data_IF_329230183456
#
_entry.id   IF_329230183456
#
_cell.length_a   1.000
_cell.length_b   1.000
_cell.length_c   1.000
_cell.angle_alpha   90.00
_cell.angle_beta   90.00
_cell.angle_gamma   90.00
#
_symmetry.space_group_name_H-M   'P 1'
#
loop_
_entity.id
_entity.type
_entity.pdbx_description
1 polymer ?
#
# COMPACT_ATOMS: atom_id res chain seq x y z
N UNK A 1 44.57 -25.49 9.16
CA UNK A 1 43.06 -25.33 9.51
C UNK A 1 42.78 -24.53 10.07
N UNK A 2 42.89 -24.11 11.60
CA UNK A 2 42.74 -22.87 12.43
C UNK A 2 42.16 -21.56 11.11
N UNK A 3 43.56 -21.73 10.07
CA UNK A 3 43.95 -20.52 9.66
C UNK A 3 42.29 -20.13 8.52
N UNK A 4 42.14 -21.42 8.59
CA UNK A 4 40.96 -21.93 7.08
C UNK A 4 39.63 -21.18 8.06
N UNK A 5 39.30 -21.21 8.69
CA UNK A 5 38.31 -21.26 10.25
C UNK A 5 38.45 -19.88 10.18
N UNK A 6 39.46 -19.26 10.83
CA UNK A 6 39.19 -17.39 10.73
C UNK A 6 39.05 -16.47 9.74
N UNK A 7 39.55 -16.74 8.43
CA UNK A 7 39.39 -16.47 7.43
C UNK A 7 37.72 -16.43 6.94
N UNK A 8 37.23 -17.53 7.06
CA UNK A 8 36.17 -17.69 6.55
C UNK A 8 34.66 -17.45 7.46
N UNK A 9 35.21 -17.26 8.58
CA UNK A 9 34.86 -16.63 10.05
C UNK A 9 34.28 -15.63 9.86
N UNK A 10 35.42 -14.35 9.31
CA UNK A 10 35.23 -13.20 8.92
C UNK A 10 34.93 -12.55 7.77
N UNK A 11 35.17 -13.58 6.78
CA UNK A 11 34.44 -12.75 5.58
C UNK A 11 32.81 -13.52 5.60
N UNK A 12 31.93 -14.63 6.04
CA UNK A 12 31.00 -14.70 6.90
C UNK A 12 30.18 -13.61 7.68
N UNK A 13 31.18 -12.92 8.58
CA UNK A 13 30.65 -12.11 9.06
C UNK A 13 30.21 -10.49 7.88
N UNK A 14 31.10 -10.48 7.38
CA UNK A 14 31.09 -9.49 6.17
C UNK A 14 30.48 -9.72 5.65
N UNK A 15 29.81 -10.49 5.58
CA UNK A 15 28.83 -10.86 3.84
C UNK A 15 27.22 -10.80 5.06
N UNK A 16 27.18 -11.28 6.31
CA UNK A 16 25.92 -11.08 6.68
C UNK A 16 25.53 -9.57 7.45
N UNK A 17 26.85 -8.95 7.45
CA UNK A 17 26.36 -7.12 7.47
C UNK A 17 26.11 -6.90 6.50
N UNK A 18 26.55 -7.10 5.00
CA UNK A 18 26.14 -6.92 4.23
C UNK A 18 24.88 -7.16 4.07
N UNK A 19 24.27 -8.50 3.90
CA UNK A 19 22.85 -9.16 3.81
C UNK A 19 22.07 -8.04 4.51
N UNK A 20 22.90 -7.71 5.62
CA UNK A 20 21.60 -7.08 6.86
C UNK A 20 21.35 -6.03 6.00
N UNK A 21 22.23 -5.20 5.36
CA UNK A 21 22.32 -3.72 4.95
C UNK A 21 21.28 -3.47 3.78
N UNK A 22 21.62 -4.53 3.13
CA UNK A 22 20.98 -5.10 1.67
C UNK A 22 19.43 -5.55 2.60
N UNK A 23 18.79 -5.97 3.25
CA UNK A 23 17.94 -6.09 3.66
C UNK A 23 17.11 -4.95 4.55
N UNK A 24 17.71 -4.50 5.32
CA UNK A 24 17.14 -3.22 5.52
C UNK A 24 16.94 -1.94 4.81
N UNK A 25 17.62 -2.19 3.57
CA UNK A 25 17.30 -1.05 2.34
C UNK A 25 15.82 -1.70 1.65
N UNK A 26 16.11 -2.99 1.69
CA UNK A 26 14.71 -3.27 1.13
C UNK A 26 13.72 -3.35 1.92
N UNK A 27 13.83 -3.34 2.83
CA UNK A 27 12.38 -3.53 3.88
C UNK A 27 12.18 -1.41 3.73
N UNK A 28 13.01 -0.51 3.78
CA UNK A 28 12.76 0.89 3.77
C UNK A 28 11.76 0.71 2.05
N UNK A 29 12.55 0.43 1.10
CA UNK A 29 11.85 0.59 -0.34
C UNK A 29 10.51 -0.31 0.14
N UNK A 30 10.29 -1.40 0.61
CA UNK A 30 8.81 -1.64 0.81
C UNK A 30 8.18 -0.96 2.05
N UNK A 31 8.81 -0.30 2.62
CA UNK A 31 8.14 0.82 3.62
C UNK A 31 7.43 1.90 2.87
N UNK A 32 8.11 2.51 2.17
CA UNK A 32 8.15 3.69 1.08
C UNK A 32 6.82 3.21 -0.14
N UNK A 33 6.70 1.84 -0.62
CA UNK A 33 5.76 1.57 -1.39
C UNK A 33 4.32 1.11 -0.58
N UNK A 34 4.28 0.68 0.94
CA UNK A 34 3.34 0.66 1.38
C UNK A 34 2.95 1.66 1.51
N UNK A 35 3.09 3.08 1.87
CA UNK A 35 2.99 4.18 2.08
C UNK A 35 2.15 4.62 0.93
N UNK A 36 2.86 4.54 -0.18
CA UNK A 36 1.80 5.28 -1.13
C UNK A 36 0.69 3.95 -1.25
N UNK A 37 0.79 3.12 -1.11
CA UNK A 37 -0.75 2.35 -1.53
C UNK A 37 -1.61 2.43 -0.54
N UNK A 38 -1.04 2.83 0.78
CA UNK A 38 -2.28 3.06 1.57
C UNK A 38 -2.86 4.42 0.96
N UNK A 39 -1.93 5.59 0.96
CA UNK A 39 -2.84 6.62 0.10
C UNK A 39 -3.58 6.82 -1.06
N UNK A 40 -2.46 5.94 -1.67
CA UNK A 40 -3.91 5.42 -2.97
C UNK A 40 -5.31 4.72 -2.42
N UNK A 41 -5.33 3.64 -1.77
CA UNK A 41 -6.27 2.34 -1.07
C UNK A 41 -7.01 4.29 -0.68
N UNK A 42 -6.75 4.81 0.39
CA UNK A 42 -7.74 6.21 1.06
C UNK A 42 -8.61 6.89 -0.14
N UNK A 43 -7.57 7.29 -1.28
CA UNK A 43 -8.18 8.59 -2.67
C UNK A 43 -9.09 7.17 -2.67
N UNK A 44 -8.83 5.92 -3.57
CA UNK A 44 -10.17 4.74 -3.80
C UNK A 44 -11.26 5.17 -2.72
N UNK A 45 -11.40 4.62 -1.83
CA UNK A 45 -12.10 4.85 -1.04
C UNK A 45 -13.40 6.26 -0.83
N UNK A 46 -12.00 7.08 -1.07
CA UNK A 46 -13.02 8.33 -1.16
C UNK A 46 -14.05 8.39 -2.14
N UNK A 47 -13.37 8.29 -3.36
CA UNK A 47 -13.76 8.40 -4.79
C UNK A 47 -14.60 7.66 -4.96
N UNK A 48 -14.85 6.36 -3.92
CA UNK A 48 -16.05 5.25 -3.78
C UNK A 48 -17.25 5.86 -3.66
N UNK A 49 -16.99 6.58 -2.07
CA UNK A 49 -17.77 7.37 -1.03
C UNK A 49 -18.31 8.37 -2.09
N UNK A 50 -17.54 9.29 -2.86
CA UNK A 50 -18.08 9.91 -3.86
C UNK A 50 -18.99 9.46 -4.58
N UNK A 51 -18.84 8.43 -5.00
CA UNK A 51 -19.32 8.10 -5.96
C UNK A 51 -20.86 7.52 -5.70
N UNK A 52 -20.64 6.58 -4.84
CA UNK A 52 -22.15 6.48 -3.98
C UNK A 52 -23.15 7.48 -3.81
N UNK A 53 -22.33 8.98 -3.44
CA UNK A 53 -23.30 9.89 -2.77
C UNK A 53 -23.83 10.18 -4.30
N UNK A 54 -23.06 10.37 -5.03
CA UNK A 54 -23.91 11.14 -6.50
C UNK A 54 -24.83 10.00 -7.18
N UNK A 55 -24.55 8.56 -6.96
CA UNK A 55 -25.57 7.29 -7.10
C UNK A 55 -26.97 7.54 -6.60
N UNK A 56 -26.60 8.00 -4.88
CA UNK A 56 -28.24 8.01 -4.09
C UNK A 56 -28.85 9.52 -4.56
N UNK A 57 -27.96 10.63 -4.89
CA UNK A 57 -28.54 11.72 -5.61
C UNK A 57 -29.60 11.73 -6.84
N UNK A 58 -28.70 10.92 -7.73
CA UNK A 58 -29.51 10.72 -9.31
C UNK A 58 -30.83 9.50 -8.56
N UNK A 59 -30.84 8.63 -7.66
CA UNK A 59 -31.78 7.68 -7.77
C UNK A 59 -32.83 8.80 -6.76
N UNK A 60 -32.54 9.05 -5.92
CA UNK A 60 -33.32 10.26 -5.32
C UNK A 60 -34.11 11.11 -6.18
N UNK A 61 -33.38 11.84 -7.11
CA UNK A 61 -34.04 12.61 -8.02
C UNK A 61 -35.22 12.01 -8.93
N UNK A 62 -34.67 10.62 -9.15
CA UNK A 62 -35.28 9.70 -10.41
C UNK A 62 -36.73 8.97 -9.20
N UNK A 63 -36.74 9.06 -8.27
CA UNK A 63 -37.79 8.81 -7.07
C UNK A 63 -38.46 10.22 -7.40
N UNK A 64 -38.22 11.34 -7.25
CA UNK A 64 -38.93 12.62 -6.86
C UNK A 64 -39.86 12.67 -8.46
N UNK A 65 -38.95 12.38 -9.36
CA UNK A 65 -39.15 12.92 -10.85
C UNK A 65 -40.98 12.00 -10.73
N UNK A 66 -40.86 10.44 -10.74
CA UNK A 66 -41.84 9.52 -10.94
C UNK A 66 -42.59 9.75 -9.65
N UNK A 67 -42.25 10.71 -8.89
CA UNK A 67 -44.14 11.40 -8.12
C UNK A 67 -44.29 12.50 -8.36
N UNK A 68 -43.47 13.06 -8.45
CA UNK A 68 -44.03 14.32 -9.39
C UNK A 68 -44.58 14.47 -10.90
N UNK A 69 -44.20 13.26 -11.67
CA UNK A 69 -45.13 12.74 -12.78
C UNK A 69 -46.46 11.87 -12.53
N UNK A 70 -46.65 11.68 -11.39
CA UNK A 70 -47.81 11.05 -11.01
C UNK A 70 -48.93 11.55 -10.38
N UNK A 71 -48.34 12.77 -9.50
CA UNK A 71 -49.88 13.77 -9.26
C UNK A 71 -49.81 15.14 -10.68
#
# INVERSE_FOLDING_TARGET
MEVRLSKPKIILLQDVYEMRQRKEEELAFYHAELEKLKARVSLLNREIDLTNQIIDLIEHEKIFDIKNRST
#
